data_IF_290885155074
#
_entry.id   IF_290885155074
#
_cell.length_a   1.000
_cell.length_b   1.000
_cell.length_c   1.000
_cell.angle_alpha   90.00
_cell.angle_beta   90.00
_cell.angle_gamma   90.00
#
_symmetry.space_group_name_H-M   'P 1'
#
loop_
_entity.id
_entity.type
_entity.pdbx_description
1 polymer ?
#
# COMPACT_ATOMS: atom_id res chain seq x y z
N UNK A 1 -13.19 -24.02 -8.67
CA UNK A 1 -11.99 -23.07 -7.78
C UNK A 1 -11.33 -24.20 -6.50
N UNK A 2 -10.07 -23.94 -6.31
CA UNK A 2 -9.49 -25.02 -5.68
C UNK A 2 -9.58 -24.89 -3.74
N UNK A 3 -10.23 -23.20 -3.87
CA UNK A 3 -10.53 -23.06 -1.77
C UNK A 3 -11.29 -21.65 -2.19
N UNK A 4 -12.68 -22.03 -2.37
CA UNK A 4 -13.38 -20.91 -2.31
C UNK A 4 -13.23 -19.91 -1.44
N UNK A 5 -12.97 -20.46 0.04
CA UNK A 5 -13.14 -19.67 1.22
C UNK A 5 -11.58 -18.65 0.98
N UNK A 6 -10.52 -19.57 0.47
CA UNK A 6 -9.19 -18.44 0.24
C UNK A 6 -9.45 -17.25 -0.78
N UNK A 7 -9.66 -17.91 -1.82
CA UNK A 7 -10.24 -16.74 -2.97
C UNK A 7 -11.08 -15.43 -2.29
N UNK A 8 -12.38 -16.02 -2.08
CA UNK A 8 -13.31 -14.61 -1.40
C UNK A 8 -12.40 -13.97 -0.52
N UNK A 9 -11.72 -14.47 0.81
CA UNK A 9 -10.98 -13.40 1.31
C UNK A 9 -9.68 -12.47 0.42
N UNK A 10 -8.65 -13.47 -0.22
CA UNK A 10 -7.64 -12.57 -1.13
C UNK A 10 -8.84 -11.70 -1.88
N UNK A 11 -9.83 -11.98 -2.32
CA UNK A 11 -10.25 -11.07 -3.27
C UNK A 11 -10.88 -9.69 -2.07
N UNK A 12 -11.30 -9.73 -1.34
CA UNK A 12 -11.83 -8.89 -0.32
C UNK A 12 -10.74 -7.68 0.52
N UNK A 13 -9.68 -8.61 0.70
CA UNK A 13 -8.48 -8.34 1.20
C UNK A 13 -7.88 -7.36 0.21
N UNK A 14 -7.78 -7.65 -1.36
CA UNK A 14 -7.26 -7.10 -2.45
C UNK A 14 -8.55 -5.72 -2.45
N UNK A 15 -9.75 -5.77 -2.62
CA UNK A 15 -10.74 -4.50 -2.33
C UNK A 15 -10.31 -3.61 -1.34
N UNK A 16 -10.03 -3.94 -0.51
CA UNK A 16 -9.84 -2.86 0.94
C UNK A 16 -8.23 -2.64 0.49
N UNK A 17 -7.29 -2.83 -0.30
CA UNK A 17 -6.08 -2.75 -0.42
C UNK A 17 -6.45 -1.86 -1.78
N UNK A 18 -7.09 -1.83 -2.60
CA UNK A 18 -7.48 -0.79 -3.95
C UNK A 18 -8.13 0.05 -3.16
N UNK A 19 -9.07 0.35 -2.32
CA UNK A 19 -9.80 1.71 -2.15
C UNK A 19 -8.56 2.09 -0.96
N UNK A 20 -7.49 1.36 -0.57
CA UNK A 20 -6.59 2.42 0.10
C UNK A 20 -5.87 2.85 -0.98
N UNK A 21 -5.13 2.19 -2.18
CA UNK A 21 -4.66 2.81 -3.19
C UNK A 21 -5.05 4.28 -3.62
N UNK A 22 -6.60 4.06 -3.44
CA UNK A 22 -7.28 5.84 -3.90
C UNK A 22 -6.64 6.61 -3.05
N UNK A 23 -6.40 6.28 -2.28
CA UNK A 23 -5.49 7.59 -1.18
C UNK A 23 -4.42 8.45 -2.16
N UNK A 24 -3.84 6.92 -2.66
CA UNK A 24 -2.15 7.68 -3.36
C UNK A 24 -1.76 8.69 -3.86
N UNK A 25 -2.89 8.82 -4.48
CA UNK A 25 -2.82 10.56 -5.80
C UNK A 25 -2.51 11.28 -4.51
N UNK A 26 -3.20 11.48 -3.72
CA UNK A 26 -3.02 12.57 -2.58
C UNK A 26 -1.49 12.25 -1.83
N UNK A 27 -0.70 11.42 -1.51
CA UNK A 27 0.16 10.97 -1.81
C UNK A 27 1.32 11.67 -2.49
N UNK A 28 0.73 11.41 -3.68
CA UNK A 28 2.15 12.01 -4.71
C UNK A 28 2.04 13.32 -4.97
N UNK A 29 0.39 14.45 -4.42
CA UNK A 29 0.39 15.68 -4.57
C UNK A 29 1.12 16.48 -3.09
N UNK A 30 0.88 15.73 -2.05
CA UNK A 30 1.91 16.13 -0.66
C UNK A 30 3.49 16.03 -1.02
N UNK A 31 4.01 14.80 -1.70
CA UNK A 31 4.91 14.65 -2.21
C UNK A 31 5.72 15.67 -3.22
N UNK A 32 5.25 15.99 -4.10
CA UNK A 32 5.76 17.24 -4.79
C UNK A 32 5.28 18.36 -4.16
N UNK A 33 4.28 18.93 -3.55
CA UNK A 33 4.33 19.79 -2.76
C UNK A 33 5.58 20.07 -1.78
N UNK A 34 6.03 19.31 -1.15
CA UNK A 34 7.00 19.08 -0.26
C UNK A 34 8.11 19.00 -0.70
N UNK A 35 8.38 18.56 -1.84
CA UNK A 35 9.30 19.02 -2.76
C UNK A 35 9.61 20.11 -3.57
N UNK A 36 8.88 20.52 -3.75
CA UNK A 36 9.07 21.81 -4.94
C UNK A 36 8.90 23.12 -4.03
N UNK A 37 8.81 22.81 -2.90
CA UNK A 37 9.26 24.13 -1.97
C UNK A 37 8.04 25.13 -2.13
N UNK A 38 7.12 24.73 -2.85
CA UNK A 38 5.82 25.97 -2.61
C UNK A 38 5.29 25.88 -1.04
N UNK A 39 4.82 27.09 -1.27
CA UNK A 39 4.35 27.78 0.00
C UNK A 39 3.00 26.72 0.55
N UNK A 40 2.08 26.09 0.35
CA UNK A 40 1.13 25.71 0.09
C UNK A 40 1.10 24.09 1.32
N UNK A 41 2.32 23.64 1.36
CA UNK A 41 2.60 22.40 2.38
C UNK A 41 3.23 23.17 3.50
N UNK A 42 3.15 22.95 4.65
CA UNK A 42 4.21 23.32 5.83
C UNK A 42 5.76 22.42 5.20
N UNK A 43 7.21 22.85 5.50
CA UNK A 43 8.01 22.26 5.04
C UNK A 43 8.46 21.74 6.15
N UNK A 44 7.72 20.64 6.54
CA UNK A 44 8.24 19.31 7.72
C UNK A 44 9.10 18.37 6.81
N UNK A 45 10.42 18.29 7.34
CA UNK A 45 11.38 17.53 6.98
C UNK A 45 10.61 15.96 6.48
N UNK A 46 10.07 15.85 7.94
CA UNK A 46 9.21 14.34 8.01
C UNK A 46 7.73 14.12 6.87
N UNK A 47 7.01 15.38 6.70
CA UNK A 47 6.32 14.66 5.64
C UNK A 47 7.40 14.72 4.10
N UNK A 48 8.15 15.39 4.00
CA UNK A 48 8.95 14.94 2.87
C UNK A 48 9.57 13.46 2.85
N UNK A 49 9.99 12.83 3.79
CA UNK A 49 10.94 11.53 4.27
C UNK A 49 9.83 10.41 3.98
N UNK A 50 8.09 10.73 4.50
CA UNK A 50 7.21 9.65 4.66
C UNK A 50 6.54 9.49 3.02
N UNK A 51 6.75 11.01 2.58
CA UNK A 51 6.24 11.02 1.38
C UNK A 51 7.06 10.05 0.04
N UNK A 52 8.36 9.94 0.42
CA UNK A 52 9.65 9.62 -0.45
C UNK A 52 9.38 8.53 -1.16
N UNK A 53 9.23 7.78 1.19
CA UNK A 53 9.39 5.81 1.37
C UNK A 53 7.56 5.82 0.53
N UNK A 54 7.09 6.54 0.66
CA UNK A 54 5.52 6.01 -0.13
C UNK A 54 5.51 5.76 -1.16
N UNK A 55 6.64 6.75 -1.89
CA UNK A 55 6.80 6.74 -3.50
C UNK A 55 7.42 5.35 -4.04
N UNK A 56 8.36 5.14 -3.44
CA UNK A 56 8.90 4.07 -3.85
C UNK A 56 8.09 2.44 -3.02
N UNK A 57 7.30 2.31 -2.17
CA UNK A 57 6.97 1.46 -1.96
C UNK A 57 5.80 0.80 -3.14
N UNK A 58 5.11 2.09 -3.29
CA UNK A 58 4.15 1.58 -3.72
C UNK A 58 4.33 0.58 -5.28
N UNK A 59 4.86 0.76 -6.31
CA UNK A 59 5.56 -0.55 -7.11
C UNK A 59 5.30 -1.63 -6.61
N UNK A 60 6.47 -1.75 -5.76
CA UNK A 60 6.40 -2.90 -4.28
C UNK A 60 5.44 -3.37 -3.65
N UNK A 61 4.23 -3.20 -3.39
CA UNK A 61 3.06 -3.31 -3.41
C UNK A 61 1.93 -3.93 -4.49
N UNK A 62 2.13 -3.50 -5.25
CA UNK A 62 1.55 -4.52 -6.38
C UNK A 62 2.39 -5.22 -7.14
N UNK A 63 3.96 -5.47 -7.20
CA UNK A 63 4.35 -6.91 -7.09
C UNK A 63 4.41 -7.98 -5.99
N UNK A 64 3.99 -7.65 -4.84
CA UNK A 64 3.75 -8.39 -4.09
C UNK A 64 2.32 -9.20 -3.76
N UNK A 65 1.46 -8.17 -4.62
CA UNK A 65 0.59 -8.62 -4.86
C UNK A 65 -0.29 -9.52 -6.15
N UNK A 66 0.89 -9.34 -7.03
CA UNK A 66 0.87 -10.42 -7.83
C UNK A 66 1.25 -11.76 -7.80
N UNK A 67 2.65 -12.02 -7.06
CA UNK A 67 2.94 -12.81 -6.18
C UNK A 67 1.89 -13.59 -5.50
N UNK A 68 1.00 -13.20 -4.57
CA UNK A 68 0.19 -12.91 -3.75
C UNK A 68 -0.99 -14.23 -5.07
N UNK A 69 -1.51 -13.46 -5.90
CA UNK A 69 -2.40 -14.51 -6.47
C UNK A 69 -0.96 -16.20 -7.56
N UNK A 70 -0.16 -15.78 -7.95
CA UNK A 70 0.84 -16.89 -8.11
C UNK A 70 0.82 -18.04 -7.03
N UNK A 71 1.42 -17.35 -5.44
CA UNK A 71 1.17 -18.39 -4.56
C UNK A 71 -0.36 -19.33 -4.06
N UNK A 72 -1.08 -18.05 -4.21
CA UNK A 72 -3.13 -19.36 -4.49
C UNK A 72 -3.06 -20.26 -5.55
N UNK A 73 -2.31 -19.63 -6.86
CA UNK A 73 -2.31 -20.73 -7.97
C UNK A 73 -1.44 -22.04 -7.74
N UNK A 74 -0.29 -22.38 -7.16
CA UNK A 74 0.72 -22.74 -6.73
C UNK A 74 0.30 -23.52 -5.08
N UNK A 75 -1.54 -23.38 -4.82
CA UNK A 75 -1.78 -23.75 -3.37
C UNK A 75 -1.15 -23.71 -2.60
N UNK A 76 -0.63 -22.58 -2.22
CA UNK A 76 0.18 -22.29 -1.45
C UNK A 76 -0.41 -21.51 -0.52
N UNK A 77 -1.52 -21.47 0.11
CA UNK A 77 -2.47 -20.68 0.99
C UNK A 77 -1.86 -19.73 2.26
N UNK A 78 -0.67 -20.44 3.00
CA UNK A 78 -0.43 -19.52 3.68
C UNK A 78 0.30 -18.21 3.29
N UNK A 79 1.29 -18.85 2.39
CA UNK A 79 1.84 -17.94 1.79
C UNK A 79 0.93 -16.67 0.92
N UNK A 80 0.07 -17.19 0.68
CA UNK A 80 -0.97 -16.64 -0.58
C UNK A 80 -1.91 -15.49 0.67
N UNK A 81 -1.84 -15.53 2.03
CA UNK A 81 -2.27 -14.88 2.98
C UNK A 81 -1.18 -13.76 3.78
N UNK A 82 -0.20 -14.27 3.86
CA UNK A 82 0.93 -13.14 4.19
C UNK A 82 1.33 -12.10 3.54
N UNK A 83 1.10 -12.51 1.93
CA UNK A 83 1.77 -11.32 1.13
C UNK A 83 0.48 -10.32 0.80
N UNK A 84 -0.88 -11.17 0.84
CA UNK A 84 -2.05 -9.79 0.82
C UNK A 84 -1.86 -8.89 2.15
N UNK A 85 -1.60 -9.34 3.61
CA UNK A 85 -1.84 -8.53 4.53
C UNK A 85 -0.44 -7.47 4.53
N UNK A 86 1.10 -8.12 3.64
CA UNK A 86 1.85 -7.28 3.88
C UNK A 86 1.67 -5.78 3.44
N UNK A 87 0.94 -5.56 2.20
CA UNK A 87 0.62 -4.06 1.53
C UNK A 87 -0.80 -3.22 2.23
N UNK A 88 -1.29 -4.33 3.12
CA UNK A 88 -1.85 -3.60 4.11
C UNK A 88 -1.77 -2.94 5.42
N UNK A 89 -0.63 -3.74 5.95
CA UNK A 89 0.36 -3.40 7.29
C UNK A 89 0.86 -2.00 6.80
N UNK A 90 1.22 -2.88 5.05
CA UNK A 90 2.41 -0.96 5.45
C UNK A 90 1.26 0.24 5.39
N UNK A 91 0.15 0.11 4.81
CA UNK A 91 -0.81 1.00 4.26
C UNK A 91 -1.28 1.84 5.90
N UNK A 92 -1.35 0.94 7.02
CA UNK A 92 -1.72 1.11 8.29
C UNK A 92 -0.72 1.76 8.48
N UNK A 93 0.68 1.71 9.06
CA UNK A 93 1.75 1.97 9.13
C UNK A 93 1.86 3.19 8.65
N UNK A 94 2.15 3.78 7.65
CA UNK A 94 2.05 5.12 6.38
C UNK A 94 1.00 6.01 6.93
N UNK A 95 -0.19 5.71 6.80
CA UNK A 95 -1.60 5.93 7.32
C UNK A 95 -1.63 6.94 8.74
N UNK A 96 -1.16 6.08 9.92
CA UNK A 96 -0.78 6.55 10.96
C UNK A 96 0.08 7.60 10.83
N UNK A 97 1.09 7.64 10.33
CA UNK A 97 2.37 8.35 10.22
C UNK A 97 2.10 9.47 9.72
N UNK A 98 0.92 9.96 8.07
CA UNK A 98 0.57 10.88 8.35
C UNK A 98 -0.35 11.36 8.96
N UNK A 99 -1.23 10.61 9.61
CA UNK A 99 -2.35 11.85 10.59
C UNK A 99 -1.58 12.21 11.66
N UNK A 100 0.16 11.72 12.14
CA UNK A 100 0.37 12.49 13.46
C UNK A 100 1.95 13.61 13.03
N UNK A 101 1.72 13.73 11.68
CA UNK A 101 2.48 14.56 10.99
C UNK A 101 2.02 15.80 10.55
#
# INVERSE_FOLDING_TARGET
>A
MKNPVAFVVLILLSLVYTAALVYYPGVILTAVGAFSGGSFFPHSPMLREISSFMLFAYPISIIIAYFCWWAYHKRKFKLAYVLVCLPLVWVMITGALLLAA
#
